data_IF_668310561207
#
_entry.id   IF_668310561207
#
_cell.length_a   1.000
_cell.length_b   1.000
_cell.length_c   1.000
_cell.angle_alpha   90.00
_cell.angle_beta   90.00
_cell.angle_gamma   90.00
#
_symmetry.space_group_name_H-M   'P 1'
#
loop_
_entity.id
_entity.type
_entity.pdbx_description
1 polymer ?
#
# COMPACT_ATOMS: atom_id res chain seq x y z
N UNK A 1 1.55 -16.86 8.91
CA UNK A 1 0.26 -16.19 9.55
C UNK A 1 -1.09 -16.60 9.37
N UNK A 2 -1.17 -16.98 7.48
CA UNK A 2 -2.44 -17.41 6.59
C UNK A 2 -2.94 -18.37 7.59
N UNK A 3 -1.89 -19.20 7.68
CA UNK A 3 -2.65 -20.66 7.94
C UNK A 3 -2.87 -20.93 9.25
N UNK A 4 -2.59 -20.33 10.18
CA UNK A 4 -2.91 -19.81 11.75
C UNK A 4 -4.25 -20.77 12.20
N UNK A 5 -4.67 -20.92 13.38
CA UNK A 5 -6.01 -21.45 13.81
C UNK A 5 -6.93 -19.96 14.18
N UNK A 6 -8.41 -20.44 13.22
CA UNK A 6 -9.24 -18.94 13.51
C UNK A 6 -9.06 -18.53 14.53
N UNK A 7 -9.13 -19.20 16.09
CA UNK A 7 -8.76 -17.85 17.11
C UNK A 7 -7.32 -16.84 17.12
N UNK A 8 -6.73 -17.22 16.63
CA UNK A 8 -5.55 -16.72 16.24
C UNK A 8 -6.20 -15.16 15.24
N UNK A 9 -6.34 -15.25 14.06
CA UNK A 9 -7.40 -14.27 13.35
C UNK A 9 -8.35 -13.66 14.00
N UNK A 10 -9.01 -13.87 14.56
CA UNK A 10 -9.47 -12.87 15.71
C UNK A 10 -9.33 -12.40 16.46
N UNK A 11 -8.03 -12.99 17.57
CA UNK A 11 -6.65 -12.41 17.87
C UNK A 11 -6.74 -10.96 17.68
N UNK A 12 -6.08 -11.23 16.02
CA UNK A 12 -5.69 -10.40 15.44
C UNK A 12 -6.77 -9.36 15.24
N UNK A 13 -7.86 -9.71 14.71
CA UNK A 13 -9.25 -8.52 14.39
C UNK A 13 -9.28 -7.18 15.86
N UNK A 14 -9.55 -8.27 17.09
CA UNK A 14 -9.96 -7.25 18.11
C UNK A 14 -8.69 -6.80 18.47
N UNK A 15 -7.12 -7.17 18.52
CA UNK A 15 -6.12 -6.13 18.51
C UNK A 15 -5.89 -4.92 17.54
N UNK A 16 -6.27 -5.20 16.48
CA UNK A 16 -6.06 -3.71 15.63
C UNK A 16 -7.32 -2.96 15.67
N UNK A 17 -8.86 -3.65 16.14
CA UNK A 17 -9.85 -2.52 16.62
C UNK A 17 -8.80 -1.70 17.91
N UNK A 18 -8.54 -2.47 18.93
CA UNK A 18 -7.97 -2.08 20.15
C UNK A 18 -7.09 -0.61 19.91
N UNK A 19 -6.02 -1.19 18.60
CA UNK A 19 -5.21 -0.16 18.56
C UNK A 19 -5.53 0.80 17.29
N UNK A 20 -6.69 0.76 16.45
CA UNK A 20 -7.07 1.59 15.64
C UNK A 20 -8.16 2.56 16.11
N UNK A 21 -8.76 2.16 17.12
CA UNK A 21 -9.71 2.53 17.99
C UNK A 21 -9.52 3.58 19.31
N UNK A 22 -9.14 2.71 20.11
CA UNK A 22 -8.76 2.80 21.72
C UNK A 22 -7.71 3.79 22.08
N UNK A 23 -6.80 2.82 21.16
CA UNK A 23 -5.40 3.81 21.43
C UNK A 23 -4.67 5.19 21.04
N UNK A 24 -5.51 5.70 20.05
CA UNK A 24 -5.49 7.11 19.28
C UNK A 24 -6.05 8.11 20.71
N UNK A 25 -6.88 7.57 21.93
CA UNK A 25 -7.03 8.54 22.55
C UNK A 25 -6.87 8.80 23.20
N UNK A 26 -5.09 7.57 23.80
CA UNK A 26 -3.92 7.94 25.03
C UNK A 26 -3.35 9.28 24.80
N UNK A 27 -3.41 9.55 23.72
CA UNK A 27 -2.95 11.23 23.44
C UNK A 27 -3.22 12.60 24.13
N UNK A 28 -5.02 11.87 24.65
CA UNK A 28 -4.94 13.35 25.29
C UNK A 28 -5.26 13.03 26.31
N UNK A 29 -4.43 11.94 26.89
CA UNK A 29 -4.39 11.25 28.58
C UNK A 29 -3.20 11.59 29.54
N UNK A 30 -2.27 12.51 28.88
CA UNK A 30 -1.06 13.07 29.56
C UNK A 30 0.00 12.51 28.95
N UNK A 31 1.52 12.83 29.46
CA UNK A 31 2.94 12.32 28.86
C UNK A 31 3.11 10.85 28.66
N UNK A 32 2.17 10.30 29.85
CA UNK A 32 3.10 8.66 30.24
C UNK A 32 1.80 7.99 29.21
N UNK A 33 0.32 8.48 29.15
CA UNK A 33 -0.44 7.65 27.79
C UNK A 33 -0.17 7.97 26.15
N UNK A 34 0.66 9.36 26.30
CA UNK A 34 1.28 9.58 24.83
C UNK A 34 2.64 8.88 24.31
N UNK A 35 3.04 8.74 25.35
CA UNK A 35 5.05 7.74 25.17
C UNK A 35 3.98 6.56 24.76
N UNK A 36 3.22 5.69 26.14
CA UNK A 36 2.34 4.47 25.20
C UNK A 36 1.75 3.98 23.60
N UNK A 37 0.79 5.10 23.49
CA UNK A 37 -0.04 5.68 22.55
C UNK A 37 1.32 5.38 21.18
N UNK A 38 2.65 6.07 21.56
CA UNK A 38 3.68 6.23 20.91
C UNK A 38 4.02 4.76 20.41
N UNK A 39 4.63 3.98 21.47
CA UNK A 39 4.99 2.17 21.43
C UNK A 39 4.07 1.42 20.97
N UNK A 40 3.10 1.40 21.25
CA UNK A 40 1.54 0.73 20.50
C UNK A 40 2.11 0.77 19.20
N UNK A 41 1.44 2.16 18.53
CA UNK A 41 1.24 2.19 17.48
C UNK A 41 2.77 1.72 16.63
N UNK A 42 3.89 2.08 16.97
CA UNK A 42 5.08 1.54 16.39
C UNK A 42 4.82 0.29 16.20
N UNK A 43 4.98 -0.40 17.40
CA UNK A 43 4.97 -2.31 17.88
C UNK A 43 3.86 -2.55 16.69
N UNK A 44 3.19 -1.97 16.86
CA UNK A 44 1.74 -2.33 15.47
C UNK A 44 2.17 -2.69 14.27
N UNK A 45 3.02 -1.26 13.75
CA UNK A 45 3.66 -1.04 12.10
C UNK A 45 4.16 -1.97 12.08
N UNK A 46 5.64 -2.46 13.40
CA UNK A 46 6.36 -3.56 13.09
C UNK A 46 5.82 -4.88 12.64
N UNK A 47 4.87 -4.95 13.33
CA UNK A 47 4.25 -6.20 13.86
C UNK A 47 3.75 -6.27 12.28
N UNK A 48 3.29 -4.91 11.43
CA UNK A 48 2.40 -5.10 10.14
C UNK A 48 3.54 -5.67 9.15
N UNK A 49 4.63 -4.92 9.36
CA UNK A 49 6.03 -5.25 8.29
C UNK A 49 5.99 -6.33 8.23
N UNK A 50 6.70 -7.15 9.49
CA UNK A 50 7.05 -8.74 9.50
C UNK A 50 5.77 -9.65 9.02
N UNK A 51 4.63 -9.19 8.77
CA UNK A 51 3.48 -10.33 8.59
C UNK A 51 2.56 -10.11 7.36
N UNK A 52 2.01 -8.78 7.00
CA UNK A 52 1.29 -8.62 5.79
C UNK A 52 1.84 -7.33 4.84
N UNK A 53 2.84 -6.48 5.52
CA UNK A 53 3.89 -5.83 4.87
C UNK A 53 3.02 -4.86 3.70
N UNK A 54 2.47 -3.65 4.19
CA UNK A 54 2.17 -2.77 3.77
C UNK A 54 3.10 -1.29 3.12
N UNK A 55 4.55 -2.25 2.73
CA UNK A 55 5.55 -1.55 2.15
C UNK A 55 6.15 -0.06 3.00
N UNK A 56 6.11 1.23 2.23
CA UNK A 56 6.54 2.18 2.36
C UNK A 56 4.74 2.69 3.64
N UNK A 57 3.98 2.75 3.64
CA UNK A 57 2.77 3.11 4.04
C UNK A 57 3.54 2.89 5.85
N UNK A 58 3.28 1.53 6.14
CA UNK A 58 4.17 1.30 7.25
C UNK A 58 5.06 2.20 7.94
N UNK A 59 5.85 2.63 7.28
CA UNK A 59 6.84 3.60 8.07
C UNK A 59 6.50 4.75 7.84
N UNK A 60 5.56 5.02 7.07
CA UNK A 60 4.82 6.73 7.38
C UNK A 60 3.97 6.90 8.15
N UNK A 61 3.43 5.76 8.73
CA UNK A 61 2.62 5.83 10.10
C UNK A 61 3.64 5.75 11.21
N UNK A 62 4.52 4.94 11.37
CA UNK A 62 5.57 5.17 12.36
C UNK A 62 6.31 6.28 12.41
N UNK A 63 6.75 7.37 11.77
CA UNK A 63 6.87 8.70 11.25
C UNK A 63 6.19 9.62 12.95
N UNK A 64 4.96 10.06 12.69
CA UNK A 64 4.11 10.81 13.48
C UNK A 64 4.00 9.95 15.05
N UNK A 65 4.47 8.58 15.05
CA UNK A 65 4.46 8.20 16.48
C UNK A 65 5.56 8.28 16.90
N UNK A 66 7.18 8.50 16.38
CA UNK A 66 8.01 9.28 16.70
C UNK A 66 7.64 10.39 17.36
N UNK A 67 6.48 11.33 17.37
CA UNK A 67 6.41 12.27 17.86
C UNK A 67 5.65 12.84 19.10
N UNK A 68 5.26 11.25 19.31
CA UNK A 68 5.02 10.97 20.72
C UNK A 68 6.08 10.83 22.02
N UNK A 69 6.63 11.00 21.71
CA UNK A 69 8.53 11.04 22.61
C UNK A 69 9.36 12.10 22.82
N UNK A 70 8.81 12.43 24.10
CA UNK A 70 9.85 13.62 24.64
C UNK A 70 11.13 13.78 24.52
N UNK A 71 12.49 14.70 24.56
CA UNK A 71 13.91 14.65 24.67
C UNK A 71 13.70 13.86 25.52
N UNK A 72 13.49 13.58 27.16
CA UNK A 72 13.55 13.15 28.20
C UNK A 72 13.37 11.59 27.97
N UNK A 73 12.28 11.03 26.77
CA UNK A 73 12.58 9.70 26.73
C UNK A 73 13.16 9.38 25.76
N UNK A 74 13.72 9.93 25.03
CA UNK A 74 14.39 10.01 23.47
C UNK A 74 16.18 10.22 24.56
N UNK A 75 16.25 10.31 25.65
CA UNK A 75 17.74 10.82 25.70
C UNK A 75 18.65 9.89 26.04
N UNK A 76 18.02 8.22 26.30
CA UNK A 76 19.10 6.99 26.19
C UNK A 76 19.75 7.05 24.20
N UNK A 77 19.66 7.42 23.52
CA UNK A 77 19.75 7.68 21.72
C UNK A 77 21.01 8.59 22.09
N UNK A 78 21.05 9.60 22.61
CA UNK A 78 22.22 10.53 23.10
C UNK A 78 23.24 10.09 23.85
N UNK A 79 24.66 10.14 23.63
CA UNK A 79 25.45 9.69 24.41
C UNK A 79 25.64 10.61 25.90
N UNK A 80 26.24 10.06 26.63
CA UNK A 80 26.26 10.22 28.15
C UNK A 80 27.54 11.05 28.41
N UNK A 81 28.19 11.12 26.75
CA UNK A 81 29.70 12.05 27.53
C UNK A 81 29.34 13.79 27.09
N UNK A 82 29.30 13.95 28.59
CA UNK A 82 28.51 15.78 28.69
C UNK A 82 28.51 16.43 27.57
N UNK A 83 27.33 15.85 26.21
CA UNK A 83 27.24 16.54 25.66
C UNK A 83 25.62 17.60 25.77
N UNK A 84 26.26 18.68 25.29
CA UNK A 84 25.87 19.50 25.73
C UNK A 84 24.01 20.00 25.27
N UNK A 85 23.73 19.35 24.90
CA UNK A 85 21.91 18.92 24.54
C UNK A 85 21.35 18.48 25.65
N UNK A 86 21.94 16.96 26.37
CA UNK A 86 21.29 16.16 27.16
C UNK A 86 21.33 16.94 28.59
N UNK A 87 22.80 17.65 28.79
CA UNK A 87 22.28 18.47 30.33
C UNK A 87 22.03 19.64 30.11
N UNK A 88 21.99 20.34 29.21
CA UNK A 88 20.55 21.34 28.50
C UNK A 88 19.30 21.14 28.95
N UNK A 89 18.68 19.81 28.80
CA UNK A 89 17.26 19.43 28.84
C UNK A 89 17.11 19.20 29.93
N UNK A 90 18.06 18.45 30.80
CA UNK A 90 17.78 18.16 32.22
C UNK A 90 17.90 19.65 33.53
N UNK A 91 18.68 20.70 32.72
CA UNK A 91 18.94 21.63 33.55
C UNK A 91 17.28 22.45 33.29
N UNK A 92 16.79 22.48 31.85
CA UNK A 92 15.96 23.23 31.72
C UNK A 92 14.39 22.32 32.30
N UNK A 93 14.66 21.12 32.50
CA UNK A 93 13.27 20.64 33.46
C UNK A 93 13.83 20.76 35.00
N UNK A 94 14.47 20.53 35.51
CA UNK A 94 14.93 20.91 36.75
C UNK A 94 14.32 22.45 36.98
N UNK A 95 14.27 23.05 36.32
CA UNK A 95 14.34 24.90 36.41
C UNK A 95 12.69 25.24 36.17
N UNK A 96 12.11 24.02 35.74
CA UNK A 96 10.17 23.79 35.18
C UNK A 96 10.03 23.23 36.75
N UNK A 97 10.65 21.82 37.26
CA UNK A 97 10.16 21.62 38.20
C UNK A 97 10.13 22.39 39.22
N UNK A 98 11.24 23.37 39.87
CA UNK A 98 11.43 23.53 40.87
C UNK A 98 10.23 25.64 40.97
N UNK A 99 9.20 25.43 39.98
CA UNK A 99 8.16 26.12 39.98
C UNK A 99 8.42 27.47 39.72
N UNK A 100 9.47 27.95 39.24
CA UNK A 100 9.78 29.35 38.90
C UNK A 100 8.95 29.41 37.09
N UNK A 101 7.78 29.52 37.39
CA UNK A 101 6.44 30.02 36.46
C UNK A 101 7.03 31.03 35.71
N UNK A 102 7.49 31.31 34.17
CA UNK A 102 7.78 32.25 33.89
C UNK A 102 6.19 32.86 33.51
N UNK A 103 6.42 34.51 33.54
CA UNK A 103 4.90 34.80 33.65
C UNK A 103 4.19 34.59 31.87
N UNK A 104 3.47 33.72 31.72
CA UNK A 104 2.64 33.46 30.60
C UNK A 104 2.17 34.60 30.01
N UNK A 105 3.52 35.15 28.96
CA UNK A 105 3.39 36.24 27.78
C UNK A 105 2.34 36.27 27.26
N UNK A 106 1.82 37.09 26.76
CA UNK A 106 0.92 37.56 25.80
C UNK A 106 0.80 36.71 24.53
N UNK A 107 1.89 36.01 24.07
CA UNK A 107 1.90 35.09 22.89
C UNK A 107 1.22 33.71 23.40
N UNK A 108 1.25 33.10 24.00
CA UNK A 108 0.92 31.83 24.75
C UNK A 108 -0.35 31.86 24.88
N UNK A 109 -1.02 33.17 25.16
CA UNK A 109 -2.68 33.73 25.20
C UNK A 109 -3.31 33.00 23.39
N UNK A 110 -2.78 34.30 22.78
CA UNK A 110 -2.63 34.19 21.23
C UNK A 110 -2.62 32.78 21.17
N UNK A 111 -1.98 31.71 21.44
CA UNK A 111 -1.39 30.53 20.56
C UNK A 111 -2.60 29.42 21.37
N UNK A 112 -2.67 29.81 22.50
CA UNK A 112 -4.22 29.05 23.13
C UNK A 112 -5.34 29.17 22.56
N UNK A 113 -5.65 30.49 21.67
CA UNK A 113 -7.19 30.89 21.53
C UNK A 113 -6.93 30.18 19.59
N UNK A 114 -5.72 30.60 19.18
CA UNK A 114 -5.78 29.95 17.47
C UNK A 114 -5.59 28.41 18.10
N UNK A 115 -5.59 27.69 18.57
CA UNK A 115 -5.56 26.75 18.99
C UNK A 115 -6.63 25.91 18.86
N UNK A 116 -7.14 26.39 19.39
CA UNK A 116 -8.56 26.16 20.07
C UNK A 116 -9.47 26.51 19.31
N UNK A 117 -9.12 27.56 18.64
CA UNK A 117 -10.09 28.32 17.40
C UNK A 117 -10.10 26.94 16.02
N UNK A 118 -8.65 26.75 15.72
CA UNK A 118 -8.37 25.71 15.06
C UNK A 118 -9.25 24.41 14.79
N UNK A 119 -9.11 24.08 16.57
CA UNK A 119 -9.45 23.02 16.92
C UNK A 119 -11.17 22.59 16.42
N UNK A 120 -11.91 23.97 17.11
CA UNK A 120 -13.30 24.15 16.46
C UNK A 120 -13.69 24.21 15.19
N UNK A 121 -12.84 24.82 14.18
CA UNK A 121 -12.99 24.67 12.98
C UNK A 121 -13.04 23.50 12.35
N UNK A 122 -12.21 22.46 13.03
CA UNK A 122 -11.97 21.10 12.41
C UNK A 122 -12.94 20.11 12.88
N UNK A 123 -13.02 20.55 14.11
CA UNK A 123 -14.53 19.67 14.69
C UNK A 123 -15.54 19.90 14.15
N UNK A 124 -15.88 21.38 13.66
CA UNK A 124 -17.21 21.73 12.55
C UNK A 124 -17.32 21.03 11.44
N UNK A 125 -16.06 21.08 10.78
CA UNK A 125 -15.87 20.40 9.41
C UNK A 125 -15.55 19.05 9.27
N UNK A 126 -15.16 18.42 10.49
CA UNK A 126 -15.52 17.10 10.51
C UNK A 126 -16.93 16.44 10.49
N UNK A 127 -17.76 17.42 11.19
CA UNK A 127 -19.45 16.44 11.30
C UNK A 127 -20.05 15.91 10.18
N UNK A 128 -19.94 16.65 8.79
CA UNK A 128 -20.64 15.95 7.35
C UNK A 128 -19.72 14.63 6.95
N UNK A 129 -18.19 14.71 7.57
CA UNK A 129 -17.21 13.23 7.03
C UNK A 129 -18.01 12.69 8.05
N UNK A 130 -17.96 12.74 9.25
CA UNK A 130 -18.30 11.56 10.41
C UNK A 130 -19.79 11.18 10.22
N UNK A 131 -20.97 11.96 9.71
CA UNK A 131 -22.16 11.61 9.24
C UNK A 131 -21.62 10.51 7.61
N UNK A 132 -21.05 10.52 7.13
CA UNK A 132 -21.07 10.10 5.91
C UNK A 132 -20.09 8.37 6.41
N UNK A 133 -19.07 8.84 7.49
CA UNK A 133 -18.13 7.66 7.99
C UNK A 133 -19.29 6.78 8.59
N UNK A 134 -20.21 6.94 9.58
CA UNK A 134 -21.43 6.59 9.83
C UNK A 134 -22.58 5.80 9.12
N UNK A 135 -22.42 6.64 7.63
CA UNK A 135 -23.51 5.85 7.00
C UNK A 135 -22.91 4.73 6.21
N UNK A 136 -24.35 3.62 5.65
CA UNK A 136 -24.02 2.29 5.72
C UNK A 136 -23.55 2.84 3.96
N UNK A 137 -23.90 3.96 2.62
CA UNK A 137 -23.46 4.34 1.68
C UNK A 137 -22.01 5.29 1.95
N UNK A 138 -21.58 5.01 2.52
CA UNK A 138 -20.12 5.82 2.74
C UNK A 138 -19.18 5.94 1.29
N UNK A 139 -19.10 7.66 1.11
CA UNK A 139 -18.14 7.90 0.11
C UNK A 139 -16.63 7.95 0.38
N UNK A 140 -16.07 7.27 0.12
CA UNK A 140 -14.37 7.62 0.35
C UNK A 140 -13.70 8.40 -0.71
N UNK A 141 -12.60 9.25 -0.54
CA UNK A 141 -11.70 9.39 -1.02
C UNK A 141 -12.43 11.25 -1.93
N UNK A 142 -13.67 11.40 -1.36
CA UNK A 142 -14.32 13.16 -1.40
C UNK A 142 -14.17 13.97 -0.47
N UNK A 143 -14.77 15.47 -1.06
CA UNK A 143 -14.38 16.32 -0.13
C UNK A 143 -15.88 16.89 -0.10
N UNK A 144 -15.88 17.61 1.20
CA UNK A 144 -17.24 17.74 1.80
C UNK A 144 -17.57 19.47 1.83
N UNK A 145 -15.89 19.98 1.26
CA UNK A 145 -16.25 21.35 1.59
C UNK A 145 -15.07 22.10 0.37
N UNK A 146 -15.88 23.18 0.10
CA UNK A 146 -14.74 23.74 -1.35
C UNK A 146 -12.89 24.16 -1.29
N UNK A 147 -13.13 24.26 0.17
CA UNK A 147 -11.50 24.44 0.61
C UNK A 147 -10.39 23.22 0.72
N UNK A 148 -11.37 21.91 0.99
CA UNK A 148 -11.01 20.70 0.85
C UNK A 148 -9.78 20.50 2.03
N UNK A 149 -10.51 20.87 3.22
CA UNK A 149 -9.81 21.33 4.46
C UNK A 149 -9.83 19.85 5.18
N UNK A 150 -11.16 18.60 5.49
CA UNK A 150 -11.43 17.94 6.01
C UNK A 150 -12.39 17.25 4.73
N UNK A 151 -11.76 15.85 4.81
CA UNK A 151 -12.33 14.93 3.55
C UNK A 151 -12.31 13.77 4.07
N UNK A 152 -12.65 12.39 3.57
CA UNK A 152 -12.73 11.24 4.25
C UNK A 152 -11.96 10.75 2.85
N UNK A 153 -10.25 10.37 3.69
CA UNK A 153 -9.78 9.52 2.41
C UNK A 153 -9.39 7.79 3.30
N UNK A 154 -9.51 6.88 1.94
CA UNK A 154 -9.36 5.61 1.92
C UNK A 154 -8.95 4.91 1.38
N UNK A 155 -7.62 4.22 1.80
CA UNK A 155 -6.33 3.18 0.97
C UNK A 155 -7.12 2.23 0.20
N UNK A 156 -7.88 1.78 0.74
CA UNK A 156 -9.06 0.67 0.49
C UNK A 156 -10.48 0.80 1.01
N UNK A 157 -11.47 1.47 0.23
CA UNK A 157 -12.67 1.46 0.33
C UNK A 157 -13.80 0.13 0.11
N UNK A 158 -12.63 -1.06 0.25
CA UNK A 158 -13.54 -2.06 0.24
C UNK A 158 -12.56 -3.39 0.07
N UNK A 159 -12.26 -4.24 0.83
CA UNK A 159 -11.10 -5.48 0.94
C UNK A 159 -11.91 -6.77 0.48
N UNK A 160 -11.40 -7.07 -0.72
CA UNK A 160 -11.80 -8.35 -1.52
C UNK A 160 -11.21 -10.13 -0.88
N UNK A 161 -12.39 -10.78 -0.92
CA UNK A 161 -12.08 -11.89 -0.19
C UNK A 161 -11.51 -12.87 -0.80
N UNK A 162 -11.10 -13.12 -1.86
CA UNK A 162 -10.71 -13.93 -2.86
C UNK A 162 -9.47 -12.85 -3.64
N UNK A 163 -8.21 -13.99 -3.81
CA UNK A 163 -7.19 -13.36 -4.74
C UNK A 163 -7.59 -13.46 -6.03
N UNK A 164 -7.74 -12.17 -6.98
CA UNK A 164 -7.44 -12.85 -8.25
C UNK A 164 -6.33 -12.01 -8.83
N UNK A 165 -5.93 -12.16 -9.93
CA UNK A 165 -4.64 -11.24 -10.62
C UNK A 165 -4.89 -12.02 -12.35
N UNK A 166 -4.20 -10.45 -12.46
CA UNK A 166 -4.18 -10.87 -14.40
C UNK A 166 -3.12 -11.15 -14.61
N UNK A 167 -2.81 -11.96 -15.60
CA UNK A 167 -1.45 -12.43 -15.65
C UNK A 167 -0.83 -12.42 -17.38
N UNK A 168 -0.16 -11.76 -17.75
CA UNK A 168 0.30 -11.32 -19.50
C UNK A 168 0.90 -12.48 -19.66
N UNK A 169 0.37 -12.47 -21.09
CA UNK A 169 1.25 -13.45 -21.45
C UNK A 169 1.68 -13.24 -23.36
N UNK A 170 2.25 -13.57 -23.64
CA UNK A 170 3.25 -13.05 -24.83
C UNK A 170 2.96 -14.58 -25.61
N UNK A 171 2.60 -14.51 -27.18
CA UNK A 171 3.41 -15.51 -28.07
C UNK A 171 3.75 -15.10 -29.35
N UNK A 172 4.78 -15.82 -29.88
CA UNK A 172 4.97 -15.86 -31.32
C UNK A 172 4.55 -16.30 -32.40
N UNK A 173 3.38 -17.18 -32.09
CA UNK A 173 2.43 -17.84 -33.05
C UNK A 173 2.03 -16.65 -33.78
N UNK A 174 1.57 -17.25 -35.40
CA UNK A 174 0.93 -16.00 -36.50
C UNK A 174 -0.70 -16.01 -36.15
N UNK A 175 -1.08 -16.98 -35.91
CA UNK A 175 -2.24 -17.03 -35.20
C UNK A 175 -3.10 -16.80 -33.59
N UNK A 176 -3.05 -16.37 -33.17
CA UNK A 176 -3.69 -15.93 -31.69
C UNK A 176 -4.75 -17.12 -31.45
N UNK A 177 -5.11 -17.33 -32.32
CA UNK A 177 -6.36 -18.59 -31.96
C UNK A 177 -5.94 -19.92 -32.73
N UNK A 178 -4.64 -20.09 -32.69
CA UNK A 178 -4.20 -21.82 -33.02
C UNK A 178 -4.32 -22.66 -31.80
N UNK A 179 -4.64 -23.58 -31.65
CA UNK A 179 -4.56 -24.49 -30.33
C UNK A 179 -3.49 -24.63 -29.99
N UNK A 180 -2.39 -25.17 -30.73
CA UNK A 180 -1.40 -25.08 -30.82
C UNK A 180 -0.19 -24.13 -30.08
N UNK A 181 -0.52 -22.90 -30.40
CA UNK A 181 -0.17 -21.49 -29.78
C UNK A 181 0.50 -21.51 -28.63
N UNK A 182 2.03 -21.88 -28.07
CA UNK A 182 2.63 -21.62 -27.18
C UNK A 182 2.54 -19.80 -26.41
N UNK A 183 1.87 -20.07 -24.92
CA UNK A 183 1.74 -18.52 -24.41
C UNK A 183 2.80 -18.65 -23.63
N UNK A 184 3.05 -17.90 -23.67
CA UNK A 184 4.36 -17.72 -22.28
C UNK A 184 4.18 -16.19 -21.34
N UNK A 185 4.30 -16.08 -20.41
CA UNK A 185 3.95 -15.57 -19.15
C UNK A 185 5.30 -14.84 -18.93
N UNK A 186 4.61 -13.65 -18.38
CA UNK A 186 5.54 -12.22 -17.85
C UNK A 186 5.80 -12.71 -16.66
N UNK A 187 6.37 -12.54 -15.35
CA UNK A 187 6.79 -12.35 -14.45
C UNK A 187 7.12 -11.24 -14.28
N UNK A 188 6.10 -10.33 -13.14
CA UNK A 188 6.22 -9.81 -12.26
C UNK A 188 7.06 -9.61 -11.26
N UNK A 189 7.68 -8.57 -10.18
CA UNK A 189 8.48 -8.27 -8.89
C UNK A 189 8.05 -9.43 -7.91
N UNK A 190 6.99 -9.12 -7.74
CA UNK A 190 6.36 -9.76 -6.16
C UNK A 190 5.25 -10.16 -6.32
N UNK A 191 3.89 -9.44 -7.40
CA UNK A 191 2.72 -10.12 -7.07
C UNK A 191 2.79 -11.52 -7.54
N UNK A 192 1.77 -12.41 -7.24
CA UNK A 192 1.46 -13.56 -7.73
C UNK A 192 1.37 -13.97 -9.20
N UNK A 193 2.29 -14.97 -9.79
CA UNK A 193 2.79 -15.50 -10.66
C UNK A 193 2.66 -16.68 -11.07
N UNK A 194 4.24 -17.34 -11.08
CA UNK A 194 4.39 -18.64 -10.82
C UNK A 194 4.21 -18.90 -9.52
N UNK A 195 3.19 -20.57 -9.65
CA UNK A 195 2.95 -21.37 -8.11
C UNK A 195 4.03 -21.68 -7.58
N UNK A 196 5.28 -21.59 -7.67
CA UNK A 196 6.35 -21.70 -7.07
C UNK A 196 6.58 -20.86 -6.41
N UNK A 197 6.64 -19.93 -6.37
CA UNK A 197 6.90 -18.26 -5.95
C UNK A 197 6.51 -18.22 -4.88
N UNK A 198 7.67 -18.08 -3.24
CA UNK A 198 6.78 -17.38 -1.98
C UNK A 198 6.60 -16.30 -2.23
N UNK A 199 5.57 -15.51 -1.42
CA UNK A 199 5.24 -14.33 -1.12
C UNK A 199 6.37 -13.32 -0.55
N UNK A 200 6.41 -12.71 -1.57
CA UNK A 200 8.19 -11.45 -1.29
C UNK A 200 7.33 -10.45 0.31
N UNK A 201 8.47 -10.09 1.10
CA UNK A 201 8.69 -9.09 1.77
C UNK A 201 9.74 -7.75 1.01
N UNK A 202 8.91 -6.74 0.60
CA UNK A 202 9.06 -5.65 0.05
C UNK A 202 9.73 -4.23 0.77
N UNK A 203 9.45 -4.60 2.13
CA UNK A 203 9.13 -3.08 2.89
C UNK A 203 10.53 -2.48 2.89
N UNK A 204 10.80 -1.80 2.79
CA UNK A 204 10.08 -0.36 2.72
C UNK A 204 9.96 -0.19 1.02
N UNK A 205 10.14 -0.83 0.07
CA UNK A 205 9.99 -0.46 -1.19
C UNK A 205 8.42 -0.53 -1.62
N UNK A 206 8.51 -0.23 -2.94
CA UNK A 206 6.89 -0.65 -3.23
C UNK A 206 7.02 -0.63 -4.68
N UNK A 207 6.74 -1.65 -5.28
CA UNK A 207 6.47 -2.21 -6.64
C UNK A 207 5.04 -1.52 -7.73
N UNK A 208 5.75 -0.60 -8.10
CA UNK A 208 3.97 0.44 -8.05
C UNK A 208 3.21 -0.48 -9.38
N UNK A 209 4.53 -0.76 -10.41
CA UNK A 209 3.59 -1.61 -11.19
C UNK A 209 2.83 -3.12 -10.12
N UNK A 210 3.31 -3.62 -10.12
CA UNK A 210 2.95 -4.79 -9.20
C UNK A 210 1.38 -4.47 -8.28
N UNK A 211 1.77 -3.53 -8.09
CA UNK A 211 0.46 -2.81 -7.08
C UNK A 211 -0.75 -2.07 -7.55
N UNK A 212 -0.20 -1.58 -9.26
CA UNK A 212 -1.19 -1.54 -10.02
C UNK A 212 -2.06 -2.27 -10.51
N UNK A 213 -1.30 -3.57 -11.33
CA UNK A 213 -1.85 -4.80 -11.34
C UNK A 213 -2.93 -5.34 -10.57
N UNK A 214 -2.60 -5.41 -8.93
CA UNK A 214 -3.64 -5.92 -7.58
C UNK A 214 -4.62 -5.24 -8.27
N UNK A 215 -4.79 -3.68 -8.21
CA UNK A 215 -6.27 -3.39 -8.52
C UNK A 215 -7.04 -3.53 -9.93
N UNK A 216 -5.99 -3.43 -11.03
CA UNK A 216 -6.66 -3.81 -12.18
C UNK A 216 -7.50 -5.65 -11.95
N UNK A 217 -6.63 -6.31 -11.62
CA UNK A 217 -7.69 -7.50 -11.53
C UNK A 217 -8.87 -7.66 -10.74
N UNK A 218 -9.63 -6.59 -10.09
CA UNK A 218 -10.76 -6.37 -9.34
C UNK A 218 -11.36 -5.61 -10.29
N UNK A 219 -11.27 -4.62 -11.07
CA UNK A 219 -11.80 -3.81 -11.96
C UNK A 219 -11.61 -4.59 -13.70
N UNK A 220 -12.46 -3.71 -14.73
CA UNK A 220 -11.99 -4.00 -16.07
C UNK A 220 -10.76 -3.27 -16.75
N UNK A 221 -10.60 -3.82 -17.46
CA UNK A 221 -9.25 -3.46 -18.73
C UNK A 221 -9.63 -1.95 -19.39
N UNK A 222 -11.03 -1.65 -19.83
CA UNK A 222 -11.73 -0.57 -20.40
C UNK A 222 -11.26 1.06 -18.48
N UNK A 223 -11.71 0.44 -17.68
CA UNK A 223 -11.05 1.25 -16.31
C UNK A 223 -10.06 1.76 -16.37
N UNK A 224 -9.10 0.55 -16.97
CA UNK A 224 -7.25 0.53 -16.53
C UNK A 224 -7.02 0.35 -17.96
N UNK A 225 -7.30 1.65 -19.16
CA UNK A 225 -6.82 1.50 -19.80
C UNK A 225 -5.02 1.22 -19.85
N UNK A 226 -4.64 2.37 -19.02
CA UNK A 226 -2.79 1.29 -19.09
C UNK A 226 -2.48 0.27 -19.16
N UNK A 227 -3.58 -0.43 -18.35
CA UNK A 227 -2.73 -2.21 -18.74
C UNK A 227 -2.87 -2.48 -20.50
N UNK A 228 -3.72 -1.66 -21.47
CA UNK A 228 -3.37 -1.88 -22.91
C UNK A 228 -2.02 -1.01 -23.45
N UNK A 229 -1.90 0.29 -22.85
CA UNK A 229 -0.70 0.80 -23.02
C UNK A 229 0.74 -0.05 -22.60
N UNK A 230 1.01 -0.97 -21.40
CA UNK A 230 1.80 -1.70 -21.05
C UNK A 230 1.66 -2.77 -22.05
N UNK A 231 0.39 -3.41 -22.45
CA UNK A 231 0.56 -4.65 -23.58
C UNK A 231 1.11 -3.87 -24.50
N UNK A 232 0.96 -2.99 -25.29
CA UNK A 232 1.72 -2.66 -26.54
C UNK A 232 2.74 -1.85 -26.17
N UNK A 233 3.72 -1.38 -25.16
CA UNK A 233 5.08 -1.27 -25.07
C UNK A 233 5.44 -2.70 -25.05
N UNK A 234 4.81 -3.52 -23.90
CA UNK A 234 5.50 -5.18 -24.12
C UNK A 234 5.29 -5.66 -25.39
N UNK A 235 4.56 -5.93 -26.47
CA UNK A 235 4.43 -6.07 -27.78
C UNK A 235 6.02 -5.55 -28.54
N UNK A 236 6.51 -4.13 -28.31
CA UNK A 236 7.66 -3.31 -28.89
C UNK A 236 8.99 -3.46 -28.45
N UNK A 237 8.69 -4.49 -26.66
CA UNK A 237 9.57 -5.27 -26.08
C UNK A 237 10.55 -3.94 -25.78
N UNK A 238 9.89 -2.49 -25.44
CA UNK A 238 10.35 -1.52 -24.57
C UNK A 238 11.30 -2.00 -23.63
N UNK A 239 12.55 -0.95 -23.26
CA UNK A 239 13.56 -1.60 -22.18
C UNK A 239 12.92 -1.19 -20.92
N UNK A 240 12.47 0.14 -20.99
CA UNK A 240 12.06 0.69 -19.78
C UNK A 240 10.99 -0.28 -19.24
N UNK A 241 9.59 -0.50 -19.82
CA UNK A 241 8.76 -1.27 -19.09
C UNK A 241 9.17 -2.58 -19.03
N UNK A 242 10.29 -2.92 -20.06
CA UNK A 242 11.15 -4.97 -19.12
C UNK A 242 11.32 -4.71 -18.12
N UNK A 243 12.33 -3.49 -17.88
CA UNK A 243 13.24 -3.18 -16.48
C UNK A 243 12.09 -3.14 -15.19
N UNK A 244 10.57 -3.31 -15.42
CA UNK A 244 10.05 -3.08 -14.54
C UNK A 244 9.29 -5.18 -14.02
N UNK A 245 9.87 -5.23 -15.19
CA UNK A 245 9.28 -7.10 -15.30
C UNK A 245 10.33 -8.04 -14.41
N UNK A 246 10.38 -8.98 -13.83
CA UNK A 246 10.79 -9.80 -13.07
C UNK A 246 11.75 -10.78 -14.23
N UNK A 247 10.68 -11.47 -15.30
CA UNK A 247 10.81 -12.23 -16.25
C UNK A 247 10.77 -11.96 -17.43
N UNK A 248 11.64 -12.04 -18.61
CA UNK A 248 10.72 -11.25 -20.16
C UNK A 248 11.02 -12.98 -21.12
N UNK A 249 9.77 -13.71 -20.88
CA UNK A 249 10.13 -14.80 -21.79
C UNK A 249 10.77 -14.95 -23.47
N UNK A 250 10.53 -13.40 -23.68
CA UNK A 250 10.96 -12.97 -25.18
C UNK A 250 12.26 -12.42 -24.86
N UNK A 251 12.81 -12.46 -23.77
CA UNK A 251 14.57 -11.78 -23.70
C UNK A 251 15.17 -12.94 -24.52
N UNK A 252 15.93 -12.26 -25.79
CA UNK A 252 17.71 -12.71 -26.56
C UNK A 252 16.48 -13.15 -27.90
N UNK A 253 14.92 -13.58 -27.73
CA UNK A 253 14.14 -13.45 -29.05
C UNK A 253 13.42 -12.58 -29.75
N UNK A 254 12.63 -12.60 -30.44
CA UNK A 254 11.90 -11.42 -31.58
C UNK A 254 10.97 -11.48 -30.65
N UNK A 255 10.55 -9.81 -30.55
CA UNK A 255 8.92 -9.61 -29.63
C UNK A 255 7.60 -10.28 -30.15
N UNK A 256 7.19 -10.44 -29.06
CA UNK A 256 5.71 -11.96 -29.59
C UNK A 256 5.34 -10.94 -30.22
N UNK A 257 4.27 -11.30 -31.44
CA UNK A 257 3.33 -10.67 -32.36
C UNK A 257 1.99 -10.85 -31.83
N UNK A 258 1.48 -11.55 -30.57
CA UNK A 258 0.15 -11.25 -29.97
C UNK A 258 0.61 -11.19 -28.06
N UNK A 259 -0.72 -10.52 -27.15
CA UNK A 259 -0.33 -10.27 -26.17
C UNK A 259 -1.95 -10.27 -25.35
N UNK A 260 -1.99 -11.31 -24.52
CA UNK A 260 -3.11 -11.11 -24.03
C UNK A 260 -3.19 -11.22 -22.45
N UNK A 261 -4.30 -10.36 -21.65
CA UNK A 261 -4.64 -10.71 -20.27
C UNK A 261 -5.46 -12.21 -19.98
N UNK A 262 -4.91 -12.64 -19.06
CA UNK A 262 -5.84 -14.20 -18.51
C UNK A 262 -5.75 -13.77 -16.93
N UNK A 263 -7.17 -14.28 -16.83
CA UNK A 263 -7.48 -13.96 -15.26
C UNK A 263 -7.36 -15.22 -14.73
N UNK A 264 -6.81 -15.13 -13.05
CA UNK A 264 -6.91 -15.84 -12.49
C UNK A 264 -7.21 -16.13 -11.17
N UNK A 265 -7.61 -16.96 -10.49
CA UNK A 265 -8.00 -17.20 -9.37
C UNK A 265 -7.03 -17.86 -7.96
N UNK A 266 -6.21 -17.30 -7.17
CA UNK A 266 -5.29 -17.80 -6.56
C UNK A 266 -5.44 -18.43 -5.23
N UNK A 267 -5.47 -19.08 -4.55
CA UNK A 267 -4.95 -19.91 -3.39
C UNK A 267 -4.10 -20.19 -2.81
N UNK A 268 -3.37 -19.98 -1.77
CA UNK A 268 -2.34 -20.66 -1.11
C UNK A 268 -2.45 -22.33 -1.18
N UNK A 269 -1.52 -22.89 -1.42
CA UNK A 269 -1.16 -24.51 -0.89
C UNK A 269 -1.63 -24.92 -0.19
N UNK A 270 -2.26 -25.89 0.52
CA UNK A 270 -2.47 -26.46 1.84
C UNK A 270 -1.17 -27.44 2.47
N UNK A 271 -0.72 -26.70 3.85
CA UNK A 271 0.27 -27.45 4.37
C UNK A 271 -0.14 -29.17 4.11
N UNK A 272 1.14 -29.78 3.92
CA UNK A 272 0.67 -31.70 3.37
C UNK A 272 0.18 -31.99 2.92
N UNK A 273 -0.63 -30.89 1.56
CA UNK A 273 -1.36 -31.44 0.44
C UNK A 273 0.04 -31.39 -0.23
N UNK A 274 -0.59 -32.65 -1.72
CA UNK A 274 0.06 -32.76 -2.70
C UNK A 274 0.81 -31.45 -3.36
N UNK A 275 0.09 -30.29 -3.66
CA UNK A 275 0.97 -29.47 -4.22
C UNK A 275 1.94 -28.61 -3.34
N UNK A 276 1.82 -28.61 -2.10
CA UNK A 276 2.78 -28.15 -1.37
C UNK A 276 4.07 -29.36 -1.29
N UNK A 277 3.64 -30.66 -1.39
CA UNK A 277 4.86 -31.41 -1.70
C UNK A 277 5.65 -31.26 -3.40
N UNK A 278 4.94 -30.56 -4.05
CA UNK A 278 5.49 -30.57 -4.81
C UNK A 278 6.38 -29.00 -5.43
N UNK A 279 6.68 -28.49 -4.01
CA UNK A 279 7.18 -26.87 -3.59
C UNK A 279 6.06 -25.75 -4.08
N UNK A 280 4.93 -26.18 -4.53
CA UNK A 280 4.17 -25.24 -5.00
C UNK A 280 3.64 -24.50 -3.86
N UNK A 281 3.74 -22.92 -4.03
CA UNK A 281 3.19 -22.27 -2.64
C UNK A 281 1.63 -21.62 -2.98
N UNK A 282 1.39 -21.78 -4.66
CA UNK A 282 0.26 -20.83 -4.87
C UNK A 282 -0.67 -22.44 -5.59
N UNK A 283 -1.50 -22.42 -5.59
CA UNK A 283 -3.13 -22.97 -6.60
C UNK A 283 -3.21 -21.99 -7.56
N UNK A 284 -3.86 -21.90 -8.74
CA UNK A 284 -4.60 -21.08 -9.18
C UNK A 284 -5.47 -21.69 -10.40
N UNK A 285 -6.41 -21.18 -10.16
CA UNK A 285 -7.99 -22.01 -11.45
C UNK A 285 -7.67 -20.53 -12.68
N UNK A 286 -8.58 -20.82 -13.98
CA UNK A 286 -8.66 -19.35 -14.35
C UNK A 286 -9.69 -19.60 -14.84
N UNK A 287 -10.30 -18.05 -14.34
CA UNK A 287 -11.73 -17.42 -14.23
C UNK A 287 -12.04 -17.60 -16.11
N UNK A 288 -11.24 -16.86 -16.92
CA UNK A 288 -11.41 -16.55 -18.09
C UNK A 288 -10.65 -15.57 -18.69
N UNK A 289 -10.76 -15.00 -19.85
CA UNK A 289 -9.91 -14.10 -20.58
C UNK A 289 -10.46 -12.66 -19.93
N UNK A 290 -9.46 -11.78 -19.37
CA UNK A 290 -9.40 -10.29 -18.95
C UNK A 290 -9.21 -9.22 -20.00
N UNK A 291 -8.22 -9.34 -21.25
CA UNK A 291 -9.17 -9.29 -21.97
C UNK A 291 -8.03 -9.89 -23.53
N UNK A 292 -8.35 -9.48 -24.78
CA UNK A 292 -8.20 -10.62 -25.70
C UNK A 292 -7.39 -10.30 -26.54
N UNK A 293 -6.51 -11.34 -27.34
CA UNK A 293 -5.41 -11.04 -27.96
C UNK A 293 -5.13 -10.06 -28.81
N UNK A 294 -3.83 -8.96 -28.13
CA UNK A 294 -4.14 -7.83 -29.26
C UNK A 294 -2.49 -7.77 -29.99
N UNK A 295 -2.17 -6.92 -30.92
CA UNK A 295 -1.03 -6.91 -31.55
C UNK A 295 -0.95 -5.34 -31.72
N UNK A 296 0.38 -4.98 -32.13
CA UNK A 296 0.61 -3.31 -32.92
C UNK A 296 -0.36 -2.94 -33.39
N UNK A 297 -0.21 -3.45 -34.66
CA UNK A 297 -1.32 -2.95 -35.61
C UNK A 297 -2.92 -2.29 -35.19
N UNK A 298 -3.71 -3.50 -34.53
CA UNK A 298 -4.57 -3.40 -33.65
C UNK A 298 -4.52 -2.40 -32.86
N UNK A 299 -3.53 -1.56 -31.96
CA UNK A 299 -4.07 -0.81 -30.99
C UNK A 299 -3.01 0.10 -31.45
N UNK A 300 -3.19 0.52 -33.02
CA UNK A 300 -2.77 1.99 -33.37
C UNK A 300 -3.71 2.65 -33.06
N UNK A 301 -5.14 2.27 -33.17
CA UNK A 301 -6.07 3.63 -33.31
C UNK A 301 -6.07 4.05 -31.26
N UNK A 302 -5.98 2.47 -31.23
CA UNK A 302 -6.34 3.26 -29.53
C UNK A 302 -5.26 3.55 -29.05
N UNK A 303 -4.38 3.42 -29.20
CA UNK A 303 -3.00 4.89 -28.65
C UNK A 303 -3.42 5.92 -29.24
N UNK A 304 -3.57 6.39 -30.95
CA UNK A 304 -3.84 7.56 -31.01
C UNK A 304 -5.04 8.23 -30.86
N UNK A 305 -6.43 7.89 -30.79
CA UNK A 305 -7.16 8.28 -29.96
C UNK A 305 -6.73 9.07 -28.49
N UNK A 306 -5.91 8.06 -27.81
CA UNK A 306 -5.24 8.70 -26.55
C UNK A 306 -4.34 9.89 -26.33
N UNK A 307 -3.71 9.97 -27.60
CA UNK A 307 -2.50 10.39 -28.24
C UNK A 307 -1.71 10.51 -26.76
N UNK A 308 -1.35 8.89 -27.37
CA UNK A 308 -0.42 8.15 -26.76
C UNK A 308 0.47 7.91 -28.01
N UNK A 309 2.07 7.82 -27.65
CA UNK A 309 3.33 7.61 -28.72
C UNK A 309 2.60 6.22 -28.96
N UNK A 310 2.50 5.85 -30.25
CA UNK A 310 3.00 4.36 -30.75
C UNK A 310 3.83 3.68 -30.48
N UNK A 311 3.92 2.24 -30.03
CA UNK A 311 5.11 1.95 -29.36
C UNK A 311 6.17 1.42 -31.19
N UNK A 312 7.06 2.01 -31.22
CA UNK A 312 7.92 1.18 -32.48
C UNK A 312 8.63 -0.07 -32.06
N UNK A 313 8.52 -1.07 -32.79
CA UNK A 313 9.57 -2.00 -32.16
C UNK A 313 11.19 -1.76 -32.48
N UNK A 314 11.75 -2.20 -31.32
CA UNK A 314 13.34 -2.11 -31.54
C UNK A 314 13.87 -3.39 -32.26
#
# INVERSE_FOLDING_TARGET
>A
MHRSPWWFHQCETVFNHFIELAVPFLLFLGRRMCILHGILQILFQVLIIISGNLSFLNWLTIVPSLACFDDASLGFLFSSQKTRAKAQVLEIQAKEATGKVTPVGYGSCIRKVVNLSLGLLVAFLSIPVVINLLSSQQVMNTSFNPLRIVNTYGAFGSITKERTEVILQGTSSLDPDDPAALWEEYEFKCKPGDLRRRPCLISPYHYRLDWLMWFAAFQTYEQNEWIIHLAGKLLANEKGILSLMASNPFEGKAPPRWIRGEHFRYKFSRPGGTHAKDGKWWIRKRIGPYFPPVNLEGLRKFFEARRWPHPALN
#
